data_IF_575777404579
#
_entry.id   IF_575777404579
#
_cell.length_a   1.000
_cell.length_b   1.000
_cell.length_c   1.000
_cell.angle_alpha   90.00
_cell.angle_beta   90.00
_cell.angle_gamma   90.00
#
_symmetry.space_group_name_H-M   'P 1'
#
loop_
_entity.id
_entity.type
_entity.pdbx_description
1 polymer ?
#
# COMPACT_ATOMS: atom_id res chain seq x y z
N UNK A 1 -5.23 -35.94 -11.21
CA UNK A 1 -6.03 -35.00 -12.13
C UNK A 1 -4.68 -34.03 -11.88
N UNK A 2 -4.04 -33.41 -13.24
CA UNK A 2 -2.93 -32.60 -13.16
C UNK A 2 -3.27 -31.10 -12.98
N UNK A 3 -3.08 -30.52 -12.05
CA UNK A 3 -2.82 -29.33 -11.84
C UNK A 3 -1.12 -28.74 -12.02
N UNK A 4 -0.70 -27.77 -12.34
CA UNK A 4 0.42 -27.10 -12.89
C UNK A 4 0.63 -25.56 -12.30
N UNK A 5 1.81 -25.73 -11.57
CA UNK A 5 1.74 -24.10 -10.99
C UNK A 5 2.80 -23.50 -11.60
N UNK A 6 3.08 -22.57 -12.64
CA UNK A 6 4.16 -21.34 -13.21
C UNK A 6 4.07 -20.24 -13.33
N UNK A 7 5.43 -19.69 -13.75
CA UNK A 7 5.14 -18.50 -13.88
C UNK A 7 4.21 -18.20 -15.06
N UNK A 8 3.36 -16.63 -14.86
CA UNK A 8 3.07 -15.94 -16.24
C UNK A 8 3.91 -15.69 -17.34
N UNK A 9 3.72 -15.51 -18.25
CA UNK A 9 4.09 -14.79 -19.51
C UNK A 9 3.05 -14.12 -20.14
N UNK A 10 3.83 -13.31 -21.10
CA UNK A 10 2.68 -12.47 -22.00
C UNK A 10 2.26 -13.49 -22.74
N UNK A 11 2.61 -14.43 -23.10
CA UNK A 11 1.73 -15.62 -23.63
C UNK A 11 0.18 -16.21 -23.11
N UNK A 12 0.51 -16.06 -21.96
CA UNK A 12 -0.59 -16.34 -20.71
C UNK A 12 -1.71 -15.54 -21.02
N UNK A 13 -1.32 -14.43 -21.34
CA UNK A 13 -2.57 -13.03 -21.74
C UNK A 13 -3.97 -13.36 -21.82
N UNK A 14 -4.40 -14.34 -22.79
CA UNK A 14 -5.52 -14.97 -23.55
C UNK A 14 -5.94 -15.74 -21.88
N UNK A 15 -5.26 -16.63 -21.93
CA UNK A 15 -5.86 -17.72 -20.86
C UNK A 15 -6.49 -16.30 -19.23
N UNK A 16 -5.79 -15.49 -19.09
CA UNK A 16 -5.95 -14.44 -17.53
C UNK A 16 -7.39 -14.07 -18.19
N UNK A 17 -7.18 -13.37 -19.36
CA UNK A 17 -8.67 -12.65 -19.74
C UNK A 17 -9.70 -13.28 -20.00
N UNK A 18 -9.22 -14.53 -20.06
CA UNK A 18 -10.70 -16.02 -20.49
C UNK A 18 -10.92 -16.36 -18.42
N UNK A 19 -10.46 -16.10 -17.90
CA UNK A 19 -11.03 -16.32 -15.99
C UNK A 19 -12.13 -15.32 -16.08
N UNK A 20 -12.79 -16.54 -15.05
CA UNK A 20 -14.11 -15.27 -14.89
C UNK A 20 -14.05 -14.79 -13.15
N UNK A 21 -13.10 -13.79 -13.42
CA UNK A 21 -13.06 -13.32 -11.95
C UNK A 21 -14.14 -12.75 -11.06
N UNK A 22 -15.15 -12.67 -11.93
CA UNK A 22 -16.26 -11.51 -11.45
C UNK A 22 -16.19 -9.81 -10.92
N UNK A 23 -14.85 -9.52 -12.01
CA UNK A 23 -14.18 -8.04 -11.81
C UNK A 23 -14.39 -7.28 -12.98
N UNK A 24 -15.62 -6.12 -12.79
CA UNK A 24 -16.15 -5.44 -14.11
C UNK A 24 -14.37 -4.79 -14.86
N UNK A 25 -13.91 -4.49 -13.77
CA UNK A 25 -12.23 -3.46 -13.77
C UNK A 25 -11.68 -4.26 -13.14
N UNK A 26 -10.61 -5.03 -14.04
CA UNK A 26 -9.83 -5.53 -13.39
C UNK A 26 -8.82 -5.19 -13.77
N UNK A 27 -7.51 -4.62 -13.10
CA UNK A 27 -6.63 -3.55 -13.32
C UNK A 27 -5.38 -4.42 -13.58
N UNK A 28 -5.49 -5.60 -13.06
CA UNK A 28 -4.48 -6.83 -13.33
C UNK A 28 -4.59 -6.86 -14.69
N UNK A 29 -5.36 -6.89 -15.39
CA UNK A 29 -5.77 -7.30 -16.95
C UNK A 29 -5.40 -6.41 -18.05
N UNK A 30 -5.22 -4.99 -17.33
CA UNK A 30 -4.88 -4.06 -17.66
C UNK A 30 -3.12 -3.44 -17.57
N UNK A 31 -2.68 -3.91 -16.63
CA UNK A 31 -1.58 -4.01 -16.29
C UNK A 31 -0.76 -5.11 -17.18
N UNK A 32 -0.95 -5.88 -17.23
CA UNK A 32 -0.90 -7.73 -17.23
C UNK A 32 0.64 -7.60 -17.94
N UNK A 33 0.70 -7.39 -18.78
CA UNK A 33 2.23 -7.72 -19.89
C UNK A 33 3.01 -6.75 -18.60
N UNK A 34 3.00 -5.69 -18.28
CA UNK A 34 4.29 -4.95 -17.59
C UNK A 34 3.90 -5.81 -15.99
N UNK A 35 3.54 -6.69 -15.89
CA UNK A 35 3.16 -7.54 -14.73
C UNK A 35 4.45 -9.18 -15.11
N UNK A 36 4.29 -9.22 -15.94
CA UNK A 36 5.03 -10.10 -16.47
C UNK A 36 6.50 -10.15 -17.22
N UNK A 37 6.63 -8.76 -17.40
CA UNK A 37 7.80 -8.22 -17.79
C UNK A 37 8.53 -7.70 -17.12
N UNK A 38 8.29 -7.23 -15.57
CA UNK A 38 9.06 -6.07 -14.68
C UNK A 38 9.66 -7.27 -14.14
N UNK A 39 10.49 -6.69 -13.51
CA UNK A 39 11.85 -6.96 -12.62
C UNK A 39 11.62 -7.14 -11.06
N UNK A 40 10.84 -5.91 -11.21
CA UNK A 40 10.01 -5.74 -9.77
C UNK A 40 8.74 -6.30 -9.37
N UNK A 41 7.97 -7.78 -10.70
CA UNK A 41 6.81 -7.72 -10.39
C UNK A 41 6.91 -9.49 -10.69
N UNK A 42 6.26 -9.84 -9.93
CA UNK A 42 5.96 -11.97 -10.17
C UNK A 42 5.07 -12.25 -10.29
N UNK A 43 4.38 -13.18 -11.15
CA UNK A 43 2.62 -13.55 -11.25
C UNK A 43 2.90 -14.94 -11.70
N UNK A 44 2.40 -15.54 -10.75
CA UNK A 44 2.21 -17.09 -10.94
C UNK A 44 0.74 -17.38 -11.61
N UNK A 45 0.47 -18.53 -12.23
CA UNK A 45 -0.67 -18.98 -12.48
C UNK A 45 -0.75 -20.19 -12.06
N UNK A 46 -2.00 -20.93 -11.67
CA UNK A 46 -2.49 -22.01 -11.60
C UNK A 46 -3.21 -22.76 -12.35
N UNK A 47 -3.07 -24.12 -12.78
CA UNK A 47 -3.46 -24.15 -14.64
C UNK A 47 -4.13 -25.67 -14.02
N UNK A 48 -5.61 -25.85 -14.48
CA UNK A 48 -5.67 -27.31 -14.30
C UNK A 48 -6.97 -27.35 -15.00
N UNK A 49 -6.61 -28.81 -15.78
CA UNK A 49 -6.61 -29.31 -17.21
C UNK A 49 -6.20 -28.42 -18.31
N UNK A 50 -5.23 -27.60 -18.29
CA UNK A 50 -4.63 -27.07 -19.30
C UNK A 50 -5.84 -25.42 -18.98
N UNK A 51 -6.08 -25.41 -17.99
CA UNK A 51 -7.34 -24.25 -17.82
C UNK A 51 -6.02 -23.61 -16.73
N UNK A 52 -5.97 -21.81 -16.81
CA UNK A 52 -5.57 -21.03 -15.97
C UNK A 52 -6.83 -20.95 -14.74
N UNK A 53 -6.55 -21.32 -13.46
CA UNK A 53 -7.89 -21.18 -13.08
C UNK A 53 -7.35 -20.28 -11.41
N UNK A 54 -6.11 -20.17 -11.55
CA UNK A 54 -5.63 -18.75 -10.18
C UNK A 54 -4.86 -18.27 -10.86
N UNK A 55 -4.49 -16.92 -10.13
CA UNK A 55 -3.55 -16.26 -9.99
C UNK A 55 -3.04 -15.77 -8.67
N UNK A 56 -1.54 -15.58 -8.61
CA UNK A 56 -1.04 -14.80 -7.16
C UNK A 56 0.62 -14.62 -7.89
N UNK A 57 0.81 -13.43 -6.77
CA UNK A 57 1.68 -12.46 -7.27
C UNK A 57 2.70 -12.12 -6.23
N UNK A 58 3.44 -11.33 -6.36
CA UNK A 58 4.31 -10.52 -5.84
C UNK A 58 5.28 -9.24 -5.92
N UNK A 59 5.15 -8.37 -5.34
CA UNK A 59 6.04 -7.41 -5.75
C UNK A 59 7.08 -6.56 -4.73
N UNK A 60 7.94 -6.70 -5.16
CA UNK A 60 9.05 -6.40 -4.51
C UNK A 60 9.54 -4.68 -4.32
N UNK A 61 9.86 -4.71 -3.30
CA UNK A 61 10.37 -2.78 -2.68
C UNK A 61 11.78 -3.37 -1.51
N UNK A 62 12.07 -1.95 -1.20
CA UNK A 62 12.98 -1.99 0.08
C UNK A 62 14.35 -2.75 -0.98
N UNK A 63 14.62 -2.39 -2.19
CA UNK A 63 15.89 -2.90 -2.80
C UNK A 63 15.66 -4.50 -2.63
N UNK A 64 14.62 -5.06 -2.94
CA UNK A 64 14.16 -6.41 -2.99
C UNK A 64 14.31 -7.09 -2.20
N UNK A 65 14.48 -6.54 -0.73
CA UNK A 65 14.02 -6.79 0.58
C UNK A 65 12.91 -7.30 0.94
N UNK A 66 11.84 -6.62 0.49
CA UNK A 66 10.64 -6.58 1.04
C UNK A 66 9.86 -7.10 -0.52
N UNK A 67 9.19 -8.28 0.03
CA UNK A 67 8.22 -9.04 -0.67
C UNK A 67 6.36 -8.54 -0.43
N UNK A 68 5.46 -7.88 -1.40
CA UNK A 68 3.62 -7.75 -1.19
C UNK A 68 3.00 -8.46 -2.13
N UNK A 69 2.85 -9.30 -1.05
CA UNK A 69 1.69 -10.48 -2.05
C UNK A 69 0.45 -9.78 -2.23
N UNK A 70 -0.05 -10.04 -3.91
CA UNK A 70 -0.92 -9.47 -4.03
C UNK A 70 -1.40 -10.68 -5.48
N UNK A 71 -2.13 -9.57 -6.39
CA UNK A 71 -2.93 -9.86 -7.36
C UNK A 71 -3.79 -11.53 -7.20
N UNK A 72 -4.26 -11.29 -6.62
CA UNK A 72 -5.32 -12.80 -6.60
C UNK A 72 -6.48 -12.93 -7.08
N UNK A 73 -6.38 -13.96 -7.51
CA UNK A 73 -7.80 -13.78 -8.32
C UNK A 73 -7.96 -15.49 -8.54
N UNK A 74 -8.97 -15.78 -8.87
CA UNK A 74 -9.63 -17.28 -8.79
C UNK A 74 -10.98 -17.09 -9.98
N UNK A 75 -10.75 -17.98 -10.77
CA UNK A 75 -11.88 -18.07 -11.72
C UNK A 75 -12.55 -18.80 -10.75
N UNK A 76 -14.82 -18.30 -10.80
CA UNK A 76 -15.49 -18.36 -10.35
C UNK A 76 -16.22 -19.77 -10.34
N UNK A 77 -15.94 -20.30 -11.77
CA UNK A 77 -15.67 -22.12 -11.93
C UNK A 77 -14.99 -22.44 -11.08
N UNK A 78 -14.54 -22.34 -10.48
CA UNK A 78 -13.32 -23.10 -9.58
C UNK A 78 -13.33 -22.86 -8.04
N UNK A 79 -13.95 -22.02 -7.71
CA UNK A 79 -13.97 -21.24 -6.31
C UNK A 79 -13.89 -22.73 -5.29
N UNK A 80 -13.40 -22.57 -4.44
CA UNK A 80 -13.49 -22.87 -2.77
C UNK A 80 -12.94 -24.50 -2.99
N UNK A 81 -11.96 -24.49 -3.73
CA UNK A 81 -11.24 -26.00 -4.34
C UNK A 81 -9.53 -25.37 -3.66
N UNK A 82 -8.62 -24.65 -3.05
CA UNK A 82 -8.20 -24.22 -2.35
C UNK A 82 -6.84 -23.67 -3.55
N UNK A 83 -6.98 -23.64 -4.75
CA UNK A 83 -6.25 -23.44 -5.77
C UNK A 83 -4.98 -21.76 -5.26
N UNK A 84 -5.97 -20.61 -5.20
CA UNK A 84 -4.99 -19.83 -4.67
C UNK A 84 -4.08 -20.06 -3.39
N UNK A 85 -4.64 -20.78 -1.93
CA UNK A 85 -3.97 -21.17 -0.92
C UNK A 85 -3.12 -22.27 -1.66
N UNK A 86 -3.17 -22.94 -2.44
CA UNK A 86 -2.00 -23.70 -3.30
C UNK A 86 -0.81 -22.58 -3.94
N UNK A 87 -1.05 -21.55 -4.60
CA UNK A 87 -0.22 -20.69 -5.16
C UNK A 87 0.76 -20.23 -4.14
N UNK A 88 -0.22 -19.18 -3.13
CA UNK A 88 0.18 -18.80 -2.02
C UNK A 88 1.66 -19.25 -1.26
N UNK A 89 0.94 -20.56 -1.09
CA UNK A 89 2.20 -21.39 0.07
C UNK A 89 3.29 -21.57 -1.02
N UNK A 90 3.30 -21.76 -2.44
CA UNK A 90 4.22 -21.97 -2.91
C UNK A 90 4.89 -20.38 -3.46
N UNK A 91 4.55 -20.08 -3.51
CA UNK A 91 5.18 -18.33 -3.57
C UNK A 91 5.79 -18.04 -1.97
N UNK A 92 5.48 -17.72 -0.84
CA UNK A 92 5.93 -17.93 0.48
C UNK A 92 7.03 -18.43 0.52
N UNK A 93 7.02 -20.25 0.40
CA UNK A 93 8.26 -20.91 0.48
C UNK A 93 9.27 -20.37 -0.76
N UNK A 94 9.37 -20.20 -1.63
CA UNK A 94 10.23 -20.03 -2.83
C UNK A 94 10.63 -18.42 -1.99
N UNK A 95 9.67 -17.52 -1.61
CA UNK A 95 10.30 -16.15 -1.17
C UNK A 95 10.94 -16.03 0.59
N UNK A 96 11.03 -17.37 1.23
CA UNK A 96 11.05 -17.61 2.62
C UNK A 96 12.78 -18.42 2.40
N UNK A 97 13.04 -18.99 1.26
CA UNK A 97 14.16 -19.79 0.69
C UNK A 97 15.06 -18.54 -0.23
N UNK A 98 14.47 -17.76 -0.04
CA UNK A 98 15.20 -16.37 -1.04
C UNK A 98 15.76 -15.67 0.50
N UNK A 99 17.35 -15.86 0.45
CA UNK A 99 17.89 -15.14 1.74
C UNK A 99 18.27 -13.96 1.40
N UNK A 100 18.22 -12.70 0.60
CA UNK A 100 17.29 -11.47 0.68
C UNK A 100 16.03 -10.69 1.00
N UNK A 101 15.37 -11.68 1.02
CA UNK A 101 13.80 -10.92 1.61
C UNK A 101 14.02 -11.44 2.65
N UNK A 102 13.73 -10.20 3.55
CA UNK A 102 13.68 -9.98 5.31
C UNK A 102 12.46 -9.90 5.53
N UNK A 103 11.36 -9.89 4.63
CA UNK A 103 9.66 -9.49 5.12
C UNK A 103 8.73 -9.81 4.01
N UNK A 104 8.21 -10.55 4.27
CA UNK A 104 6.90 -10.76 3.56
C UNK A 104 5.62 -10.47 4.48
N UNK A 105 4.64 -9.30 3.30
CA UNK A 105 3.59 -8.74 3.63
C UNK A 105 2.33 -9.21 2.60
N UNK A 106 1.15 -8.73 3.51
CA UNK A 106 0.19 -8.52 2.31
C UNK A 106 -1.14 -8.00 3.17
N UNK A 107 -1.69 -6.89 2.04
CA UNK A 107 -2.47 -5.89 2.71
C UNK A 107 -3.73 -6.62 1.76
N UNK A 108 -5.32 -6.13 2.74
CA UNK A 108 -6.08 -6.76 2.71
C UNK A 108 -7.37 -5.98 3.30
N UNK A 109 -8.65 -5.61 2.90
CA UNK A 109 -9.65 -5.15 3.41
C UNK A 109 -10.37 -6.10 4.81
N UNK A 110 -10.72 -5.63 6.03
CA UNK A 110 -10.93 -6.23 7.44
C UNK A 110 -11.94 -7.34 6.49
N UNK A 111 -13.31 -6.61 5.84
CA UNK A 111 -14.44 -7.09 5.23
C UNK A 111 -14.37 -8.28 4.23
N UNK A 112 -12.57 -8.63 4.03
CA UNK A 112 -12.31 -9.76 3.14
C UNK A 112 -11.77 -11.22 3.44
N UNK A 113 -12.98 -11.65 4.45
CA UNK A 113 -12.96 -12.79 5.30
C UNK A 113 -12.06 -13.70 4.34
N UNK A 114 -12.26 -13.89 2.65
CA UNK A 114 -11.70 -14.76 2.25
C UNK A 114 -9.96 -14.82 2.09
N UNK A 115 -9.55 -13.24 1.91
CA UNK A 115 -8.59 -13.20 1.50
C UNK A 115 -8.00 -13.59 2.68
N UNK A 116 -8.38 -12.82 3.75
CA UNK A 116 -7.76 -13.09 5.42
C UNK A 116 -7.38 -14.44 5.56
N UNK A 117 -8.32 -15.37 5.73
CA UNK A 117 -8.69 -17.00 5.66
C UNK A 117 -7.73 -17.61 5.19
N UNK A 118 -7.08 -17.16 3.40
CA UNK A 118 -5.71 -17.84 3.03
C UNK A 118 -4.64 -17.41 4.01
N UNK A 119 -4.15 -15.83 3.79
CA UNK A 119 -3.15 -15.57 4.28
C UNK A 119 -2.63 -15.94 5.63
N UNK A 120 -4.16 -16.20 6.58
CA UNK A 120 -3.60 -17.21 8.33
C UNK A 120 -3.62 -18.53 7.71
N UNK A 121 -3.99 -19.12 6.50
CA UNK A 121 -3.99 -20.32 6.64
C UNK A 121 -2.12 -20.39 5.95
N UNK A 122 -1.70 -19.57 5.31
CA UNK A 122 -0.53 -19.92 4.98
C UNK A 122 0.82 -19.40 5.81
N UNK A 123 0.35 -19.01 7.57
CA UNK A 123 0.82 -18.84 8.00
C UNK A 123 1.42 -17.72 8.53
N UNK A 124 1.00 -16.40 8.02
CA UNK A 124 1.12 -14.69 8.16
C UNK A 124 0.11 -14.80 9.50
N UNK A 125 0.63 -13.34 9.92
CA UNK A 125 0.09 -12.87 11.36
C UNK A 125 -0.45 -11.71 10.79
N UNK A 126 -1.27 -11.08 11.22
CA UNK A 126 -2.10 -10.13 11.14
C UNK A 126 -1.87 -9.12 11.95
N UNK A 127 -1.56 -7.81 11.20
CA UNK A 127 -1.82 -6.40 12.36
C UNK A 127 -2.64 -5.81 12.72
N UNK A 128 -2.98 -4.80 13.65
CA UNK A 128 -3.69 -3.77 13.67
C UNK A 128 -4.50 -3.43 13.10
N UNK A 129 -5.67 -2.80 12.58
CA UNK A 129 -6.04 -2.74 11.55
C UNK A 129 -6.03 -1.15 11.05
N UNK A 130 -5.93 -0.50 10.24
CA UNK A 130 -5.34 0.33 9.34
C UNK A 130 -6.39 1.11 9.18
N UNK A 131 -7.26 2.56 9.61
CA UNK A 131 -8.30 2.87 8.33
C UNK A 131 -7.76 4.25 7.56
N UNK A 132 -8.23 3.70 6.44
CA UNK A 132 -7.82 4.89 5.15
C UNK A 132 -8.85 5.73 4.74
N UNK A 133 -8.53 6.73 5.27
CA UNK A 133 -9.31 8.19 4.99
C UNK A 133 -9.00 9.19 4.16
N UNK A 134 -10.07 9.77 3.49
CA UNK A 134 -9.64 11.05 2.55
C UNK A 134 -10.48 12.32 2.88
N UNK A 135 -9.78 13.23 3.72
CA UNK A 135 -10.73 14.49 3.43
C UNK A 135 -10.39 14.99 1.92
N UNK A 136 -11.62 15.14 1.49
CA UNK A 136 -11.84 15.75 0.04
C UNK A 136 -11.03 17.23 0.01
N UNK A 137 -11.02 17.70 -1.09
CA UNK A 137 -10.15 19.59 -1.24
C UNK A 137 -11.53 20.30 -0.56
N UNK A 138 -12.76 20.25 -0.76
CA UNK A 138 -13.94 20.84 -0.44
C UNK A 138 -13.79 20.83 0.75
N UNK A 139 -13.45 20.32 1.60
CA UNK A 139 -13.70 19.61 3.19
C UNK A 139 -12.41 20.83 3.89
N UNK A 140 -10.95 20.52 3.28
CA UNK A 140 -9.84 21.16 3.77
C UNK A 140 -10.04 22.56 3.08
N UNK A 141 -10.79 23.47 1.82
CA UNK A 141 -10.92 24.98 1.47
C UNK A 141 -11.23 25.49 2.66
N UNK A 142 -12.31 24.47 3.53
CA UNK A 142 -13.23 25.73 4.51
C UNK A 142 -12.30 25.80 5.69
N UNK A 143 -10.98 25.30 5.96
CA UNK A 143 -10.63 25.65 7.14
C UNK A 143 -9.93 27.18 6.74
N UNK A 144 -9.94 28.33 7.99
CA UNK A 144 -9.25 29.10 8.50
C UNK A 144 -8.20 29.32 8.05
N UNK A 145 -7.70 30.26 7.55
CA UNK A 145 -6.27 30.75 7.08
C UNK A 145 -5.50 30.76 8.74
N UNK A 146 -4.52 29.56 8.95
CA UNK A 146 -3.59 30.19 10.14
C UNK A 146 -2.10 29.97 9.73
N UNK A 147 -1.32 30.66 10.36
CA UNK A 147 -0.35 30.29 10.11
C UNK A 147 0.30 28.48 10.95
N UNK A 148 1.25 28.49 10.34
CA UNK A 148 1.40 26.64 10.93
C UNK A 148 2.71 26.49 11.77
N UNK A 149 3.73 27.53 11.20
CA UNK A 149 5.19 27.62 12.14
C UNK A 149 6.39 26.57 11.80
N UNK A 150 5.80 25.50 11.08
CA UNK A 150 6.35 24.28 10.69
C UNK A 150 7.67 24.75 9.57
N UNK A 151 8.76 24.49 9.99
CA UNK A 151 9.32 24.51 8.89
C UNK A 151 9.74 23.90 7.74
N UNK A 152 9.75 24.31 6.79
CA UNK A 152 10.42 23.21 5.28
C UNK A 152 11.71 22.45 5.54
N UNK A 153 11.91 21.10 5.17
CA UNK A 153 13.13 20.51 4.86
C UNK A 153 13.41 20.42 3.27
N UNK A 154 14.45 20.86 2.48
CA UNK A 154 14.06 20.56 1.29
C UNK A 154 15.46 19.98 0.88
N UNK A 155 16.70 19.68 1.91
CA UNK A 155 17.90 18.70 1.76
C UNK A 155 16.97 17.16 1.29
N UNK A 156 17.59 16.04 0.77
CA UNK A 156 17.08 14.89 0.70
C UNK A 156 17.84 14.41 2.01
N UNK A 157 19.30 14.45 2.50
CA UNK A 157 19.83 13.71 3.28
C UNK A 157 19.36 14.12 4.60
N UNK A 158 18.91 15.24 4.67
CA UNK A 158 17.80 15.98 5.97
C UNK A 158 16.84 15.15 5.95
N UNK A 159 15.98 15.02 5.17
CA UNK A 159 14.50 14.47 5.11
C UNK A 159 14.57 12.88 5.73
N UNK A 160 16.24 12.29 4.75
CA UNK A 160 16.12 11.13 5.38
C UNK A 160 16.21 10.94 6.91
N UNK A 161 17.41 11.89 7.53
CA UNK A 161 17.94 11.75 9.07
C UNK A 161 16.40 12.00 9.80
N UNK A 162 16.00 12.86 9.67
CA UNK A 162 14.77 13.42 10.59
C UNK A 162 13.34 12.08 10.35
N UNK A 163 13.35 11.40 9.12
CA UNK A 163 12.25 10.52 8.94
C UNK A 163 12.97 9.14 9.68
N UNK A 164 14.11 8.69 9.74
CA UNK A 164 14.80 7.74 10.52
C UNK A 164 14.93 8.17 12.16
N UNK A 165 15.29 9.48 12.57
CA UNK A 165 15.42 9.57 13.96
C UNK A 165 13.72 9.78 14.57
N UNK A 166 12.58 10.02 14.03
CA UNK A 166 11.49 10.77 14.67
C UNK A 166 10.44 9.70 14.20
N UNK A 167 10.75 8.81 13.53
CA UNK A 167 8.91 7.60 12.89
C UNK A 167 9.26 6.47 14.36
N UNK A 168 7.92 6.75 14.57
CA UNK A 168 7.97 5.61 15.85
C UNK A 168 7.90 4.65 15.28
N UNK A 169 8.53 3.25 16.18
CA UNK A 169 8.79 1.81 15.84
C UNK A 169 8.34 1.11 15.28
N UNK A 170 6.64 1.35 16.32
CA UNK A 170 5.58 1.24 16.38
C UNK A 170 4.64 1.27 15.01
N UNK A 171 4.92 2.22 14.31
CA UNK A 171 3.90 2.87 13.05
C UNK A 171 4.49 2.59 11.92
N UNK A 172 3.96 2.09 10.75
CA UNK A 172 3.69 1.36 9.74
C UNK A 172 4.83 2.91 8.56
N UNK A 173 5.41 2.94 8.02
CA UNK A 173 5.43 3.88 7.19
C UNK A 173 4.79 3.65 5.86
N UNK A 174 4.08 4.97 5.35
CA UNK A 174 3.30 4.35 4.04
C UNK A 174 3.62 4.77 2.66
N UNK A 175 4.57 4.15 2.32
CA UNK A 175 5.16 3.98 1.21
C UNK A 175 4.27 4.78 -0.41
N UNK A 176 3.21 3.95 -0.03
CA UNK A 176 1.89 4.55 -1.22
C UNK A 176 0.46 4.26 -0.52
N UNK A 177 -0.82 4.91 -0.75
CA UNK A 177 -1.73 5.18 0.35
C UNK A 177 -2.16 3.63 0.84
N UNK A 178 -2.09 2.71 0.39
CA UNK A 178 -2.60 1.18 -0.06
C UNK A 178 -1.64 0.12 0.47
N UNK A 179 -0.04 0.57 0.45
CA UNK A 179 1.00 -0.55 1.04
C UNK A 179 1.82 0.39 2.20
N UNK A 180 1.55 0.46 3.18
CA UNK A 180 2.04 0.05 4.39
C UNK A 180 3.35 -0.38 4.64
N UNK A 181 4.52 -0.20 5.48
CA UNK A 181 5.68 -1.26 5.48
C UNK A 181 5.72 -1.16 6.35
N UNK A 182 7.07 -2.01 7.83
CA UNK A 182 8.13 -1.43 8.33
C UNK A 182 8.92 -0.50 7.74
N UNK A 183 9.42 0.51 8.57
CA UNK A 183 10.57 1.30 8.43
C UNK A 183 11.80 0.70 8.24
N UNK A 184 12.34 1.03 7.28
CA UNK A 184 13.85 0.68 6.92
C UNK A 184 14.76 2.03 5.85
N UNK A 185 16.30 1.21 6.37
CA UNK A 185 17.32 1.70 5.35
C UNK A 185 17.08 1.66 3.80
N UNK A 186 16.21 0.89 3.89
CA UNK A 186 16.33 0.18 2.28
C UNK A 186 14.98 0.69 1.44
N UNK A 187 14.15 0.98 2.39
CA UNK A 187 12.87 1.80 1.78
C UNK A 187 12.92 2.88 1.76
N UNK A 188 13.37 3.47 2.73
CA UNK A 188 13.66 5.05 2.84
C UNK A 188 14.28 5.00 1.40
N UNK A 189 15.47 4.60 0.79
CA UNK A 189 16.46 4.81 -0.37
C UNK A 189 15.69 4.84 -1.73
N UNK A 190 14.56 3.95 -1.55
CA UNK A 190 13.69 3.96 -2.91
C UNK A 190 12.34 4.73 -2.48
N UNK A 191 12.18 5.24 -1.52
CA UNK A 191 10.75 6.00 -1.16
C UNK A 191 10.94 7.42 -2.16
N UNK A 192 10.66 8.27 -2.56
CA UNK A 192 11.43 9.28 -3.69
C UNK A 192 11.07 10.82 -2.94
N UNK A 193 11.36 10.79 -2.16
CA UNK A 193 12.47 12.04 -0.79
C UNK A 193 12.33 12.79 -2.00
N UNK A 194 12.89 13.27 -3.37
CA UNK A 194 13.03 14.66 -4.02
C UNK A 194 11.55 14.97 -4.46
N UNK A 195 10.80 14.04 -4.62
CA UNK A 195 9.04 14.35 -5.10
C UNK A 195 8.45 14.60 -3.88
N UNK A 196 8.81 14.13 -2.33
CA UNK A 196 8.03 14.14 -1.37
C UNK A 196 8.47 15.77 -0.60
N UNK A 197 7.35 16.56 -0.07
CA UNK A 197 7.56 17.93 0.50
C UNK A 197 7.67 17.56 1.80
N UNK A 198 8.56 17.67 2.86
CA UNK A 198 8.65 17.41 4.18
C UNK A 198 8.62 18.70 5.15
N UNK A 199 7.72 18.97 6.45
CA UNK A 199 8.50 19.56 7.79
C UNK A 199 8.32 19.30 8.88
N UNK A 200 9.09 20.28 9.09
CA UNK A 200 9.39 20.27 10.79
C UNK A 200 8.59 20.44 12.06
N UNK A 201 8.48 20.35 13.03
CA UNK A 201 7.65 20.99 14.01
C UNK A 201 8.45 21.94 14.58
N UNK A 202 8.07 22.91 15.32
CA UNK A 202 8.73 23.85 15.67
C UNK A 202 9.43 23.64 17.33
N UNK A 203 9.23 22.51 17.59
CA UNK A 203 9.86 21.99 18.99
C UNK A 203 10.83 20.95 18.12
N UNK A 204 10.87 20.35 16.90
CA UNK A 204 11.72 19.56 16.10
C UNK A 204 11.55 17.98 16.70
N UNK A 205 10.17 17.54 17.42
CA UNK A 205 9.60 16.55 17.59
C UNK A 205 8.96 15.68 16.71
N UNK A 206 8.41 16.63 15.72
CA UNK A 206 7.56 15.72 14.53
C UNK A 206 7.95 15.88 13.25
N UNK A 207 7.38 15.11 12.49
CA UNK A 207 7.12 15.90 10.88
C UNK A 207 6.05 15.42 10.32
N UNK A 208 5.66 15.69 9.48
CA UNK A 208 5.02 15.96 8.34
C UNK A 208 6.02 15.71 7.25
N UNK A 209 5.63 14.18 6.02
CA UNK A 209 5.74 14.47 4.88
C UNK A 209 4.65 14.26 3.58
N UNK A 210 5.03 14.78 2.47
CA UNK A 210 3.14 14.74 1.68
C UNK A 210 4.02 14.39 0.49
N UNK A 211 3.58 13.96 -0.33
CA UNK A 211 3.64 13.40 -1.80
C UNK A 211 2.10 13.23 -2.76
N UNK A 212 2.36 13.47 -3.95
CA UNK A 212 1.48 13.09 -4.85
C UNK A 212 1.73 10.88 -4.64
N UNK A 213 0.08 10.56 -4.94
CA UNK A 213 -0.18 9.32 -5.38
C UNK A 213 -1.37 9.32 -6.07
N UNK A 214 -1.68 8.41 -6.78
CA UNK A 214 -2.54 7.81 -7.83
C UNK A 214 -3.06 6.48 -7.65
N UNK A 215 -4.84 6.90 -7.43
CA UNK A 215 -5.39 5.61 -6.77
C UNK A 215 -6.74 5.42 -7.50
N UNK A 216 -6.83 5.80 -8.95
CA UNK A 216 -8.33 6.18 -9.72
C UNK A 216 -8.37 7.87 -9.44
N UNK A 217 -8.11 8.78 -8.61
CA UNK A 217 -7.85 9.87 -8.39
C UNK A 217 -6.41 10.11 -7.86
N UNK A 218 -5.76 11.40 -8.19
CA UNK A 218 -4.42 11.68 -7.61
C UNK A 218 -5.11 12.43 -6.11
N UNK A 219 -4.16 11.74 -5.09
CA UNK A 219 -4.06 11.99 -3.78
C UNK A 219 -2.78 13.13 -3.49
N UNK A 220 -2.95 13.91 -2.65
CA UNK A 220 -1.83 14.02 -1.60
C UNK A 220 -2.03 13.02 -0.67
N UNK A 221 -0.58 12.14 -0.39
CA UNK A 221 -0.75 11.21 0.40
C UNK A 221 -0.04 11.77 1.90
N UNK A 222 -0.41 11.53 2.82
CA UNK A 222 -0.23 12.41 4.20
C UNK A 222 0.62 11.74 4.82
N UNK A 223 2.32 11.60 4.93
CA UNK A 223 2.59 10.61 5.59
C UNK A 223 2.61 11.61 7.46
N UNK A 224 2.19 10.98 8.35
CA UNK A 224 2.40 11.99 9.15
C UNK A 224 2.18 10.58 10.77
N UNK A 225 3.26 10.30 11.22
CA UNK A 225 2.83 8.85 11.68
C UNK A 225 2.93 8.94 13.48
N UNK A 226 2.35 10.56 13.67
CA UNK A 226 1.67 10.55 14.98
C UNK A 226 0.22 10.79 15.00
N UNK A 227 -0.30 10.51 16.27
CA UNK A 227 -1.50 10.28 16.82
C UNK A 227 -2.45 11.66 16.85
N UNK A 228 -1.90 12.42 16.81
CA UNK A 228 -2.41 13.95 17.16
C UNK A 228 -2.74 14.91 15.48
N UNK A 229 -2.71 14.30 14.43
CA UNK A 229 -3.12 14.47 13.09
C UNK A 229 -4.48 15.49 13.02
N UNK A 230 -5.07 15.38 13.91
CA UNK A 230 -6.67 15.47 13.91
C UNK A 230 -6.90 16.68 14.97
N UNK A 231 -5.98 17.31 15.82
CA UNK A 231 -6.23 18.16 16.32
C UNK A 231 -4.85 19.44 16.25
N UNK A 232 -3.53 19.26 15.65
CA UNK A 232 -2.96 19.97 14.93
C UNK A 232 -2.87 20.79 14.19
N UNK A 233 -3.32 21.95 14.23
CA UNK A 233 -3.91 23.08 13.57
C UNK A 233 -2.46 23.43 12.42
N UNK A 234 -1.26 23.02 13.00
CA UNK A 234 -0.38 23.37 11.58
C UNK A 234 -0.08 22.03 10.63
N UNK A 235 -0.53 21.06 10.87
CA UNK A 235 -0.58 20.21 10.11
C UNK A 235 -1.32 20.32 9.10
N UNK A 236 -2.86 20.51 9.87
CA UNK A 236 -3.59 20.55 8.45
C UNK A 236 -3.93 22.00 7.51
N UNK A 237 -3.07 22.93 8.44
CA UNK A 237 -2.96 24.19 7.57
C UNK A 237 -2.06 23.74 6.17
N UNK A 238 -1.00 23.19 6.66
CA UNK A 238 0.01 22.78 6.00
C UNK A 238 -0.50 21.85 4.94
N UNK A 239 -1.37 20.90 4.87
CA UNK A 239 -2.02 19.89 3.94
C UNK A 239 -2.92 20.80 3.22
N UNK A 240 -3.23 21.33 3.82
CA UNK A 240 -4.89 22.55 2.55
C UNK A 240 -3.26 23.58 2.01
N UNK A 241 -2.91 24.13 2.34
CA UNK A 241 -1.83 24.72 1.46
C UNK A 241 -1.43 23.83 0.42
N UNK A 242 -1.10 22.47 0.59
CA UNK A 242 -0.52 21.54 -0.35
C UNK A 242 -1.94 21.08 -1.02
N UNK A 243 -3.19 21.30 -0.93
CA UNK A 243 -4.04 20.57 -1.63
C UNK A 243 -3.97 22.08 -2.64
N UNK A 244 -4.22 23.42 -1.53
CA UNK A 244 -4.52 24.59 -2.96
C UNK A 244 -2.90 24.62 -4.12
N UNK A 245 -1.82 24.69 -3.69
CA UNK A 245 -1.05 24.53 -4.38
C UNK A 245 -0.96 22.96 -5.51
N UNK A 246 -1.54 22.47 -5.37
CA UNK A 246 -1.63 21.43 -6.28
C UNK A 246 -3.18 20.84 -6.86
N UNK A 247 -3.85 21.87 -7.62
CA UNK A 247 -5.79 22.10 -8.21
C UNK A 247 -5.78 20.29 -8.64
N UNK A 248 -5.00 19.41 -9.23
CA UNK A 248 -5.34 18.37 -9.80
C UNK A 248 -5.61 17.68 -8.86
N UNK A 249 -5.42 17.96 -7.78
CA UNK A 249 -5.35 16.58 -6.04
C UNK A 249 -7.22 16.55 -5.92
N UNK A 250 -7.80 15.32 -5.95
CA UNK A 250 -9.06 15.26 -5.39
C UNK A 250 -8.90 15.57 -3.68
N UNK A 251 -8.02 14.80 -2.64
CA UNK A 251 -8.02 15.02 -1.53
C UNK A 251 -6.80 14.65 -0.96
N UNK A 252 -6.73 14.91 0.40
CA UNK A 252 -5.79 14.31 1.07
C UNK A 252 -6.12 13.07 1.54
N UNK A 253 -5.23 11.91 1.48
CA UNK A 253 -5.02 10.63 1.92
C UNK A 253 -4.48 10.83 3.48
N UNK A 254 -5.19 10.04 4.65
CA UNK A 254 -4.58 9.73 5.76
C UNK A 254 -4.48 8.35 6.32
N UNK A 255 -3.39 7.84 6.72
CA UNK A 255 -3.40 6.50 7.10
C UNK A 255 -3.43 6.41 9.19
N UNK A 256 -4.32 6.46 9.46
CA UNK A 256 -4.72 6.41 10.84
C UNK A 256 -5.03 4.97 11.28
N UNK A 257 -4.38 4.82 12.52
CA UNK A 257 -4.78 3.43 13.61
C UNK A 257 -6.20 4.42 14.14
N UNK A 258 -6.96 2.94 14.88
CA UNK A 258 -8.01 3.57 15.62
C UNK A 258 -8.04 4.14 16.99
N UNK A 259 -6.58 4.36 17.42
CA UNK A 259 -6.21 5.14 18.63
C UNK A 259 -5.78 7.08 18.14
N UNK A 260 -5.83 6.89 16.98
CA UNK A 260 -5.38 8.63 16.51
C UNK A 260 -6.55 9.43 16.39
N UNK A 261 -6.34 10.38 17.43
CA UNK A 261 -7.29 11.56 17.11
C UNK A 261 -8.08 11.54 15.40
N UNK A 262 -9.42 11.68 15.43
CA UNK A 262 -10.54 11.87 14.36
C UNK A 262 -9.70 13.12 13.60
N UNK A 263 -10.13 12.89 12.61
CA UNK A 263 -9.93 13.99 11.72
C UNK A 263 -11.01 15.02 11.70
N UNK A 264 -10.74 16.43 12.31
CA UNK A 264 -11.78 17.49 12.70
C UNK A 264 -12.59 17.25 11.09
N UNK A 265 -12.83 16.25 9.89
CA UNK A 265 -13.85 17.14 9.04
C UNK A 265 -14.51 15.46 9.02
N UNK A 266 -15.50 16.07 7.93
CA UNK A 266 -16.58 14.71 7.03
C UNK A 266 -15.07 14.58 5.99
N UNK A 267 -15.08 12.74 6.47
CA UNK A 267 -13.85 11.67 5.35
C UNK A 267 -14.60 10.98 4.71
N UNK A 268 -13.73 10.98 3.73
CA UNK A 268 -14.68 9.39 2.45
C UNK A 268 -13.22 8.28 3.17
N UNK A 269 -14.06 7.28 3.93
CA UNK A 269 -13.09 5.99 4.72
C UNK A 269 -13.02 5.54 3.35
N UNK A 270 -11.80 4.89 2.89
CA UNK A 270 -11.57 4.04 1.77
C UNK A 270 -11.26 2.88 2.58
N UNK A 271 -11.75 2.51 3.65
CA UNK A 271 -11.91 0.81 4.14
C UNK A 271 -11.04 0.41 5.48
N UNK A 272 -10.98 -0.42 5.97
CA UNK A 272 -10.23 -0.46 7.07
C UNK A 272 -9.79 -1.92 6.32
N UNK A 273 -7.99 -1.72 6.87
CA UNK A 273 -7.34 -2.77 5.88
C UNK A 273 -6.55 -3.71 6.92
N UNK A 274 -6.13 -4.54 7.00
CA UNK A 274 -5.03 -5.49 7.44
C UNK A 274 -4.18 -5.78 6.82
N UNK A 275 -2.98 -5.39 7.58
CA UNK A 275 -1.53 -5.51 6.72
C UNK A 275 -1.07 -6.86 7.63
N UNK A 276 -0.68 -8.75 7.03
CA UNK A 276 -0.62 -9.30 7.42
C UNK A 276 1.30 -9.54 7.12
N UNK A 277 1.73 -10.09 7.89
CA UNK A 277 3.22 -10.61 8.05
C UNK A 277 3.82 -11.39 8.18
N UNK A 278 5.06 -11.84 7.32
CA UNK A 278 5.35 -12.99 7.92
C UNK A 278 7.49 -12.52 7.83
#
# INVERSE_FOLDING_TARGET
MTSTLKLLTQSDKSMFMSMDNGIKDDYIARIFDRLVTSDSHTLYGLFYQGKLVSTAGYSLFAEGTYAMLGRFRSDRRYRDRGFVTEILHHVVAELENNPAIRWIGANTETKNLRARRVLEKIGMTPSEPLQYNVVPRAELEKLPEAAHGWSEISPVSEKMRWVRALHPSDRLFPFECYYPFPLSGNLLREFPLQKARMFLSPDEQRFLLMKEDVKGETYTNVIYPFADAGSDRGVLNLVKKEIQNNPGHYGAWFNQQYSDTPLPYPVESKGEWVLYRK
#
